data_IF_718560261761
#
_entry.id   IF_718560261761
#
_cell.length_a   1.000
_cell.length_b   1.000
_cell.length_c   1.000
_cell.angle_alpha   90.00
_cell.angle_beta   90.00
_cell.angle_gamma   90.00
#
_symmetry.space_group_name_H-M   'P 1'
#
loop_
_entity.id
_entity.type
_entity.pdbx_description
1 polymer ?
#
# COMPACT_ATOMS: atom_id res chain seq x y z
N UNK A 1 -5.36 -7.17 11.29
CA UNK A 1 -6.22 -8.41 11.59
C UNK A 1 -6.11 -9.94 11.54
N UNK A 2 -6.02 -10.14 9.87
CA UNK A 2 -6.29 -11.70 9.98
C UNK A 2 -5.10 -12.26 10.18
N UNK A 3 -3.80 -11.85 9.87
CA UNK A 3 -2.97 -12.80 10.43
C UNK A 3 -2.13 -12.77 12.16
N UNK A 4 -2.54 -11.59 12.84
CA UNK A 4 -2.87 -12.34 14.08
C UNK A 4 -3.69 -13.58 14.91
N UNK A 5 -5.01 -13.60 13.84
CA UNK A 5 -5.77 -14.42 14.48
C UNK A 5 -5.54 -15.92 14.25
N UNK A 6 -5.37 -15.59 12.81
CA UNK A 6 -4.12 -16.97 12.43
C UNK A 6 -3.00 -17.50 13.23
N UNK A 7 -1.78 -16.14 13.39
CA UNK A 7 -1.03 -16.92 14.65
C UNK A 7 -1.68 -17.40 15.74
N UNK A 8 -2.83 -16.49 16.12
CA UNK A 8 -2.92 -17.02 17.68
C UNK A 8 -3.75 -18.45 17.56
N UNK A 9 -4.52 -18.63 16.70
CA UNK A 9 -4.78 -20.03 16.65
C UNK A 9 -3.73 -21.52 15.99
N UNK A 10 -2.66 -20.72 15.40
CA UNK A 10 -1.56 -21.79 15.66
C UNK A 10 -0.80 -22.12 16.78
N UNK A 11 -0.92 -21.26 17.43
CA UNK A 11 -0.40 -21.16 18.83
C UNK A 11 -1.32 -21.65 20.17
N UNK A 12 -2.34 -21.82 19.56
CA UNK A 12 -3.18 -22.39 20.43
C UNK A 12 -3.39 -23.79 20.29
N UNK A 13 -3.47 -24.26 18.47
CA UNK A 13 -3.81 -25.12 18.74
C UNK A 13 -2.48 -26.22 18.46
N UNK A 14 -0.79 -25.75 19.03
CA UNK A 14 -0.14 -26.13 19.39
C UNK A 14 -0.30 -26.50 20.39
N UNK A 15 -0.61 -25.67 21.87
CA UNK A 15 -0.67 -26.13 22.81
C UNK A 15 -1.56 -26.77 23.04
N UNK A 16 -2.71 -27.25 22.35
CA UNK A 16 -3.91 -28.06 22.54
C UNK A 16 -3.13 -29.99 22.37
N UNK A 17 -2.81 -29.77 21.28
CA UNK A 17 -1.44 -30.61 21.02
C UNK A 17 -0.36 -31.16 21.78
N UNK A 18 0.03 -30.34 22.53
CA UNK A 18 1.09 -30.61 24.31
C UNK A 18 0.48 -30.80 25.40
N UNK A 19 -1.28 -30.75 25.19
CA UNK A 19 -2.19 -31.04 26.30
C UNK A 19 -2.69 -32.29 26.00
N UNK A 20 -2.67 -33.36 24.76
CA UNK A 20 -2.79 -34.24 24.21
C UNK A 20 -4.28 -34.16 24.00
N UNK A 21 -4.58 -32.91 23.65
CA UNK A 21 -6.22 -32.41 23.64
C UNK A 21 -6.59 -32.30 21.86
N UNK A 22 -5.58 -32.64 21.24
CA UNK A 22 -5.72 -32.57 19.85
C UNK A 22 -4.85 -33.36 19.12
N UNK A 23 -4.84 -33.76 17.97
CA UNK A 23 -3.77 -34.76 17.24
C UNK A 23 -2.62 -33.51 16.84
N UNK A 24 -1.60 -34.40 16.50
CA UNK A 24 -0.42 -33.27 16.33
C UNK A 24 -0.64 -33.66 14.60
N UNK A 25 -0.86 -34.26 13.90
CA UNK A 25 -1.02 -34.06 12.58
C UNK A 25 -2.16 -33.13 12.44
N UNK A 26 -2.99 -32.41 13.08
CA UNK A 26 -4.32 -31.87 13.24
C UNK A 26 -3.54 -30.21 13.35
N UNK A 27 -2.57 -30.34 14.26
CA UNK A 27 -2.16 -29.25 14.55
C UNK A 27 -0.77 -28.81 13.48
N UNK A 28 -0.17 -29.50 12.80
CA UNK A 28 0.79 -29.15 11.92
C UNK A 28 -0.16 -28.74 10.41
N UNK A 29 -1.39 -29.59 10.38
CA UNK A 29 -2.25 -29.10 9.47
C UNK A 29 -2.55 -27.34 9.37
N UNK A 30 -3.11 -27.08 10.46
CA UNK A 30 -3.33 -25.63 10.76
C UNK A 30 -2.10 -24.50 10.58
N UNK A 31 -1.21 -25.42 10.95
CA UNK A 31 0.61 -24.59 10.84
C UNK A 31 0.94 -24.12 9.74
N UNK A 32 0.42 -25.34 8.61
CA UNK A 32 1.11 -25.49 6.94
C UNK A 32 -0.15 -24.54 6.27
N UNK A 33 -1.27 -24.47 6.32
CA UNK A 33 -2.69 -23.53 6.00
C UNK A 33 -1.79 -22.06 6.31
N UNK A 34 -1.76 -21.85 7.41
CA UNK A 34 -1.18 -20.69 8.23
C UNK A 34 -0.02 -20.15 7.63
N UNK A 35 0.79 -21.24 6.90
CA UNK A 35 2.45 -20.32 6.51
C UNK A 35 1.87 -20.32 5.33
N UNK A 36 1.33 -21.01 4.12
CA UNK A 36 0.32 -20.80 3.05
C UNK A 36 -0.32 -18.75 3.12
N UNK A 37 -0.83 -19.01 4.00
CA UNK A 37 -1.66 -17.57 3.94
C UNK A 37 -0.65 -16.59 4.48
N UNK A 38 0.41 -16.35 4.92
CA UNK A 38 1.20 -15.87 5.73
C UNK A 38 2.14 -15.54 4.78
N UNK A 39 2.62 -16.32 3.32
CA UNK A 39 3.36 -16.24 2.61
C UNK A 39 2.38 -15.20 1.10
N UNK A 40 1.21 -16.06 1.37
CA UNK A 40 0.54 -15.26 -0.21
C UNK A 40 0.72 -13.87 0.69
N UNK A 41 0.10 -13.74 1.94
CA UNK A 41 -0.06 -11.90 2.13
C UNK A 41 1.16 -11.40 2.22
N UNK A 42 2.50 -11.94 2.54
CA UNK A 42 3.71 -11.11 2.24
C UNK A 42 3.81 -10.84 0.73
N UNK A 43 3.26 -11.78 0.40
CA UNK A 43 3.87 -11.43 -1.44
C UNK A 43 2.83 -10.41 -2.19
N UNK A 44 1.39 -10.44 -0.96
CA UNK A 44 0.52 -9.25 -1.32
C UNK A 44 0.74 -7.66 -0.83
N UNK A 45 1.39 -7.74 0.07
CA UNK A 45 2.51 -6.85 0.37
C UNK A 45 3.61 -6.25 -0.23
N UNK A 46 4.19 -7.01 -0.61
CA UNK A 46 5.38 -6.50 -1.83
C UNK A 46 4.86 -6.13 -3.02
N UNK A 47 3.76 -6.78 -3.69
CA UNK A 47 3.05 -6.01 -5.08
C UNK A 47 2.63 -4.73 -4.60
N UNK A 48 1.55 -4.73 -3.51
CA UNK A 48 1.06 -2.86 -3.31
C UNK A 48 1.77 -2.42 -2.64
N UNK A 49 2.94 -2.37 -2.13
CA UNK A 49 4.33 -1.73 -2.17
C UNK A 49 4.33 -1.40 -3.64
N UNK A 50 4.99 -1.84 -3.84
CA UNK A 50 5.49 -1.58 -5.84
C UNK A 50 4.77 -1.27 -6.29
N UNK A 51 3.18 -1.48 -5.93
CA UNK A 51 2.22 -0.13 -7.20
C UNK A 51 1.90 0.87 -6.62
N UNK A 52 1.83 0.98 -5.11
CA UNK A 52 1.74 2.23 -4.56
C UNK A 52 2.77 3.05 -4.71
N UNK A 53 3.90 2.68 -4.66
CA UNK A 53 5.08 3.65 -5.52
C UNK A 53 5.37 4.04 -6.54
N UNK A 54 4.67 3.42 -7.52
CA UNK A 54 4.46 4.30 -8.84
C UNK A 54 3.43 4.31 -9.16
N UNK A 55 2.15 4.80 -8.45
CA UNK A 55 1.37 5.57 -8.14
C UNK A 55 1.32 6.78 -7.81
N UNK A 56 2.20 6.57 -6.55
CA UNK A 56 2.38 8.01 -5.53
C UNK A 56 3.16 8.77 -6.93
N UNK A 57 3.58 7.98 -7.50
CA UNK A 57 5.24 8.93 -8.51
C UNK A 57 4.19 9.38 -9.53
N UNK A 58 3.44 8.97 -10.30
CA UNK A 58 2.21 9.03 -11.30
C UNK A 58 1.52 10.19 -11.02
N UNK A 59 0.77 10.22 -9.57
CA UNK A 59 0.00 11.44 -8.99
C UNK A 59 0.89 12.76 -8.62
N UNK A 60 2.04 12.55 -8.10
CA UNK A 60 2.87 13.63 -7.47
C UNK A 60 3.34 14.35 -9.01
N UNK A 61 4.03 13.72 -10.13
CA UNK A 61 4.28 14.11 -11.22
C UNK A 61 2.93 14.95 -12.07
N UNK A 62 1.95 14.18 -11.81
CA UNK A 62 0.85 15.20 -12.50
C UNK A 62 0.04 16.14 -12.19
N UNK A 63 0.03 15.98 -10.42
CA UNK A 63 0.09 17.06 -9.74
C UNK A 63 1.11 18.25 -10.59
N UNK A 64 2.37 18.02 -10.06
CA UNK A 64 3.02 19.68 -10.26
C UNK A 64 3.30 19.88 -11.79
N UNK A 65 2.87 19.06 -12.53
CA UNK A 65 2.76 19.53 -14.63
C UNK A 65 1.55 20.26 -14.20
N UNK A 66 0.56 20.31 -13.50
CA UNK A 66 -0.45 20.63 -13.61
C UNK A 66 -0.45 22.05 -13.10
N UNK A 67 0.00 22.38 -11.90
CA UNK A 67 0.62 23.45 -10.84
C UNK A 67 1.45 24.57 -11.89
N UNK A 68 2.84 23.73 -12.57
CA UNK A 68 3.42 24.79 -13.44
C UNK A 68 2.50 25.66 -14.43
N UNK A 69 1.57 24.56 -15.42
CA UNK A 69 0.80 25.18 -16.00
C UNK A 69 0.21 26.09 -15.60
N UNK A 70 -0.04 26.03 -14.23
CA UNK A 70 -1.77 26.70 -13.70
C UNK A 70 -0.59 28.45 -13.25
N UNK A 71 0.33 28.26 -12.85
CA UNK A 71 1.54 29.38 -12.69
C UNK A 71 1.56 30.29 -13.90
N UNK A 72 2.20 29.48 -15.24
CA UNK A 72 2.62 30.11 -16.13
C UNK A 72 1.51 31.12 -17.05
N UNK A 73 0.33 30.43 -16.46
CA UNK A 73 -1.30 31.06 -17.17
C UNK A 73 -1.12 32.36 -16.65
N UNK A 74 -0.82 32.47 -15.00
CA UNK A 74 -1.20 33.30 -14.50
C UNK A 74 -0.31 34.68 -14.81
N UNK A 75 0.84 33.87 -14.91
CA UNK A 75 2.40 34.89 -15.32
C UNK A 75 2.11 35.38 -17.04
N UNK A 76 1.33 34.85 -18.01
CA UNK A 76 1.28 35.53 -18.77
C UNK A 76 -0.10 36.25 -19.03
N UNK A 77 -0.84 36.03 -17.94
CA UNK A 77 -2.24 37.19 -17.97
C UNK A 77 -1.64 38.24 -17.40
N UNK A 78 -0.74 38.34 -16.53
CA UNK A 78 -0.22 39.56 -15.72
C UNK A 78 0.97 40.35 -16.97
N UNK A 79 1.19 39.73 -17.57
CA UNK A 79 2.22 40.22 -18.82
C UNK A 79 1.51 40.71 -19.73
N UNK A 80 0.41 40.35 -20.43
CA UNK A 80 -0.54 40.74 -20.99
C UNK A 80 -0.76 42.16 -20.44
N UNK A 81 -1.55 41.89 -19.43
CA UNK A 81 -1.79 43.37 -18.53
C UNK A 81 -0.95 44.41 -18.45
N UNK A 82 0.46 43.94 -18.56
CA UNK A 82 1.22 44.78 -17.62
C UNK A 82 1.39 45.65 -19.35
N UNK A 83 1.64 44.40 -20.96
CA UNK A 83 1.19 45.44 -22.19
C UNK A 83 0.64 46.33 -22.68
N UNK A 84 -0.29 46.48 -21.73
CA UNK A 84 -1.16 47.55 -22.20
C UNK A 84 -0.99 48.52 -21.68
N UNK A 85 0.35 48.64 -20.71
CA UNK A 85 0.28 50.18 -20.08
C UNK A 85 1.65 50.55 -21.20
N UNK A 86 2.28 49.88 -22.00
CA UNK A 86 3.50 50.12 -22.57
C UNK A 86 3.19 50.98 -23.79
N UNK A 87 1.58 50.11 -24.52
CA UNK A 87 1.37 50.89 -25.47
C UNK A 87 0.27 52.01 -25.24
N UNK A 88 0.42 52.72 -24.06
CA UNK A 88 -0.15 54.13 -23.87
C UNK A 88 1.27 55.45 -23.77
#
# INVERSE_FOLDING_TARGET
>A
MADQRAFAKVKESQRMSDEGKMDQEEADGVKKRCRVVGFALQAEMNHFHERRAVDFKEMMQAYLKQQILFYQRIGKQLESTLNMYDNI
#
